data_IF_295446231001
#
_entry.id   IF_295446231001
#
_cell.length_a   1.000
_cell.length_b   1.000
_cell.length_c   1.000
_cell.angle_alpha   90.00
_cell.angle_beta   90.00
_cell.angle_gamma   90.00
#
_symmetry.space_group_name_H-M   'P 1'
#
loop_
_entity.id
_entity.type
_entity.pdbx_description
1 polymer ?
#
# COMPACT_ATOMS: atom_id res chain seq x y z
N UNK A 1 11.47 -19.77 -56.14
CA UNK A 1 11.70 -18.55 -55.26
C UNK A 1 10.79 -18.62 -54.11
N UNK A 2 10.83 -19.89 -53.52
CA UNK A 2 9.96 -20.22 -52.15
C UNK A 2 11.08 -20.43 -51.15
N UNK A 3 12.31 -20.39 -51.24
CA UNK A 3 13.07 -20.12 -49.88
C UNK A 3 13.31 -18.97 -49.60
N UNK A 4 13.23 -17.69 -50.38
CA UNK A 4 13.78 -16.24 -49.91
C UNK A 4 12.23 -15.68 -48.76
N UNK A 5 11.50 -16.57 -49.33
CA UNK A 5 10.00 -16.11 -48.29
C UNK A 5 9.97 -16.70 -47.06
N UNK A 6 9.79 -17.74 -47.10
CA UNK A 6 10.14 -18.47 -45.41
C UNK A 6 11.32 -18.35 -44.75
N UNK A 7 12.22 -18.09 -45.63
CA UNK A 7 13.58 -17.19 -44.67
C UNK A 7 13.30 -16.11 -44.40
N UNK A 8 12.76 -15.19 -45.15
CA UNK A 8 11.83 -13.59 -44.56
C UNK A 8 11.33 -13.71 -43.16
N UNK A 9 10.27 -14.80 -43.04
CA UNK A 9 9.12 -15.53 -42.04
C UNK A 9 9.57 -16.02 -41.27
N UNK A 10 10.93 -16.76 -41.09
CA UNK A 10 11.39 -16.96 -40.08
C UNK A 10 12.80 -16.00 -39.30
N UNK A 11 13.01 -15.24 -40.09
CA UNK A 11 13.84 -13.93 -39.95
C UNK A 11 13.08 -12.66 -38.82
N UNK A 12 11.40 -12.62 -39.13
CA UNK A 12 10.90 -11.52 -38.29
C UNK A 12 10.15 -12.43 -37.22
N UNK A 13 10.28 -13.43 -37.14
CA UNK A 13 9.24 -14.55 -36.52
C UNK A 13 11.39 -14.37 -35.33
N UNK A 14 12.23 -14.77 -35.79
CA UNK A 14 13.51 -14.28 -34.84
C UNK A 14 13.82 -12.77 -34.66
N UNK A 15 13.12 -11.90 -34.90
CA UNK A 15 13.56 -10.30 -34.78
C UNK A 15 12.08 -10.03 -33.39
N UNK A 16 11.19 -10.88 -33.51
CA UNK A 16 10.05 -10.57 -32.72
C UNK A 16 10.32 -11.52 -31.35
N UNK A 17 11.41 -12.53 -31.38
CA UNK A 17 11.46 -13.17 -30.21
C UNK A 17 12.70 -12.87 -29.51
N UNK A 18 13.75 -11.71 -30.37
CA UNK A 18 14.53 -11.10 -29.93
C UNK A 18 14.67 -10.11 -29.27
N UNK A 19 13.18 -9.02 -29.60
CA UNK A 19 12.58 -8.22 -29.18
C UNK A 19 11.65 -8.45 -27.62
N UNK A 20 11.13 -9.30 -27.70
CA UNK A 20 10.40 -9.77 -26.67
C UNK A 20 11.65 -10.92 -25.40
N UNK A 21 12.52 -11.18 -25.96
CA UNK A 21 13.50 -11.36 -25.07
C UNK A 21 14.43 -10.10 -24.28
N UNK A 22 14.11 -9.46 -25.07
CA UNK A 22 15.07 -7.74 -24.64
C UNK A 22 14.14 -7.40 -23.47
N UNK A 23 12.91 -7.27 -23.25
CA UNK A 23 11.81 -6.47 -21.91
C UNK A 23 11.85 -7.77 -20.95
N UNK A 24 12.85 -8.78 -20.70
CA UNK A 24 12.65 -9.86 -19.45
C UNK A 24 14.39 -9.55 -19.27
N UNK A 25 14.78 -8.47 -19.01
CA UNK A 25 16.00 -7.83 -18.18
C UNK A 25 15.77 -7.88 -16.53
N UNK A 26 15.39 -9.19 -15.95
CA UNK A 26 15.14 -9.76 -14.33
C UNK A 26 16.71 -9.57 -14.61
N UNK A 27 17.47 -8.52 -13.83
CA UNK A 27 18.61 -8.47 -13.01
C UNK A 27 19.58 -10.11 -12.86
N UNK A 28 19.81 -10.84 -13.00
CA UNK A 28 20.63 -11.77 -12.99
C UNK A 28 21.98 -11.75 -12.41
N UNK A 29 22.09 -11.86 -10.70
CA UNK A 29 23.72 -12.19 -10.19
C UNK A 29 24.22 -12.61 -10.48
N UNK A 30 25.60 -12.37 -11.00
CA UNK A 30 26.56 -13.09 -11.13
C UNK A 30 27.05 -13.79 -10.52
N UNK A 31 27.43 -15.64 -10.27
CA UNK A 31 27.91 -16.51 -9.53
C UNK A 31 29.12 -15.90 -8.85
N UNK A 32 29.16 -15.43 -7.29
CA UNK A 32 30.79 -15.53 -6.51
C UNK A 32 31.24 -16.80 -6.04
N UNK A 33 32.76 -16.88 -6.92
CA UNK A 33 33.54 -18.20 -6.22
C UNK A 33 33.36 -18.26 -5.18
N UNK A 34 33.36 -19.82 -4.18
CA UNK A 34 33.60 -19.97 -2.98
C UNK A 34 35.19 -19.66 -2.86
N UNK A 35 34.89 -18.84 -1.66
CA UNK A 35 35.78 -18.66 -0.33
C UNK A 35 36.42 -19.54 1.15
N UNK A 36 37.40 -19.81 1.24
CA UNK A 36 37.80 -20.91 2.32
C UNK A 36 37.56 -20.47 3.34
N UNK A 37 37.40 -21.81 3.61
CA UNK A 37 36.48 -22.08 5.55
C UNK A 37 37.01 -21.13 6.58
N UNK A 38 36.53 -20.55 6.85
CA UNK A 38 36.98 -19.55 8.58
C UNK A 38 36.21 -20.38 9.55
N UNK A 39 36.81 -21.43 10.55
CA UNK A 39 36.44 -22.04 11.40
C UNK A 39 35.84 -21.05 12.83
N UNK A 40 34.60 -21.29 12.62
CA UNK A 40 33.40 -20.08 13.66
C UNK A 40 32.58 -20.85 14.61
N UNK A 41 33.48 -21.18 15.53
CA UNK A 41 32.40 -22.22 16.54
C UNK A 41 31.10 -22.11 16.76
N UNK A 42 30.42 -23.49 16.01
CA UNK A 42 28.69 -23.51 16.21
C UNK A 42 28.21 -24.10 17.84
N UNK A 43 28.42 -23.01 18.83
CA UNK A 43 27.55 -23.51 19.73
C UNK A 43 26.00 -23.51 18.80
N UNK A 44 25.47 -24.69 19.01
CA UNK A 44 24.28 -25.04 18.77
C UNK A 44 23.08 -24.12 19.17
N UNK A 45 22.56 -23.69 18.57
CA UNK A 45 21.37 -22.53 18.86
C UNK A 45 20.19 -23.79 19.45
N UNK A 46 20.44 -23.94 21.21
CA UNK A 46 19.12 -24.03 21.85
C UNK A 46 17.78 -23.71 21.34
N UNK A 47 16.95 -24.52 20.88
CA UNK A 47 15.54 -24.30 20.64
C UNK A 47 14.82 -23.59 22.13
N UNK A 48 14.07 -23.10 22.28
CA UNK A 48 13.10 -22.84 23.43
C UNK A 48 13.11 -21.34 24.06
N UNK A 49 13.35 -20.31 23.74
CA UNK A 49 12.39 -19.18 24.16
C UNK A 49 12.05 -18.74 23.11
N UNK A 50 10.47 -18.15 23.14
CA UNK A 50 9.33 -17.66 22.41
C UNK A 50 10.01 -16.48 21.82
N UNK A 51 10.57 -16.21 20.78
CA UNK A 51 11.30 -14.67 20.32
C UNK A 51 9.85 -13.59 20.24
N UNK A 52 10.23 -12.16 20.81
CA UNK A 52 9.54 -11.36 20.81
C UNK A 52 9.62 -10.91 19.28
N UNK A 53 8.83 -10.84 18.56
CA UNK A 53 8.44 -10.41 17.26
C UNK A 53 9.72 -8.67 17.40
N UNK A 54 10.47 -8.26 16.48
CA UNK A 54 10.84 -7.39 16.42
C UNK A 54 10.46 -6.61 15.96
N UNK A 55 9.55 -5.13 15.88
CA UNK A 55 9.54 -3.95 14.69
C UNK A 55 10.89 -3.36 14.08
N UNK A 56 10.61 -3.04 12.91
CA UNK A 56 11.29 -2.28 12.12
C UNK A 56 11.20 -0.25 12.92
N UNK A 57 12.44 -0.18 12.87
CA UNK A 57 13.15 1.73 13.32
C UNK A 57 11.77 2.43 12.60
N UNK A 58 12.01 3.34 13.57
CA UNK A 58 10.25 4.47 13.24
C UNK A 58 8.91 4.00 12.57
N UNK A 59 8.72 2.77 13.33
CA UNK A 59 7.55 2.21 13.48
C UNK A 59 6.54 2.09 14.86
N UNK A 60 5.27 2.45 14.84
CA UNK A 60 4.61 1.65 15.97
C UNK A 60 4.03 0.05 15.74
N UNK A 61 4.45 -0.36 16.92
CA UNK A 61 4.02 -1.70 16.69
C UNK A 61 3.30 -1.75 18.28
N UNK A 62 2.17 -2.97 17.96
CA UNK A 62 1.35 -3.54 19.21
C UNK A 62 1.34 -4.69 18.87
N UNK A 63 1.65 -5.54 20.09
CA UNK A 63 2.22 -6.78 20.70
C UNK A 63 1.09 -7.66 21.08
N UNK A 64 1.06 -9.36 20.81
CA UNK A 64 -0.24 -9.68 21.79
C UNK A 64 0.77 -10.25 22.98
N UNK A 65 0.05 -11.19 23.42
CA UNK A 65 0.48 -11.59 24.65
C UNK A 65 1.23 -12.70 24.50
N UNK A 66 1.81 -13.50 23.09
CA UNK A 66 2.38 -14.27 22.49
C UNK A 66 3.39 -13.66 22.25
N UNK A 67 3.65 -12.66 21.92
CA UNK A 67 5.21 -11.49 21.40
C UNK A 67 4.98 -11.61 20.34
N UNK A 68 4.06 -11.77 19.29
CA UNK A 68 3.94 -11.46 18.09
C UNK A 68 2.83 -10.06 17.86
N UNK A 69 3.64 -9.52 16.98
CA UNK A 69 2.93 -7.93 16.52
C UNK A 69 1.52 -8.26 15.77
N UNK A 70 1.03 -7.70 16.18
CA UNK A 70 -0.44 -7.90 14.77
C UNK A 70 -1.13 -6.19 14.50
N UNK A 71 -0.37 -4.90 14.99
CA UNK A 71 -0.48 -3.91 14.49
C UNK A 71 1.05 -3.48 14.27
N UNK A 72 1.38 -3.30 12.78
CA UNK A 72 2.17 -2.51 12.96
C UNK A 72 2.22 -1.30 11.54
N UNK A 73 2.81 0.22 11.99
CA UNK A 73 1.92 1.59 11.70
C UNK A 73 3.31 2.30 11.47
N UNK A 74 3.01 2.47 10.61
CA UNK A 74 4.55 3.97 9.65
C UNK A 74 3.62 5.25 9.61
N UNK A 75 3.89 6.40 9.77
CA UNK A 75 3.20 7.24 9.04
C UNK A 75 3.26 8.86 9.97
N UNK A 76 3.42 9.75 9.16
CA UNK A 76 3.74 11.05 9.66
C UNK A 76 2.45 11.80 9.51
N UNK A 77 2.06 11.62 11.23
CA UNK A 77 0.65 12.65 11.05
C UNK A 77 0.40 14.37 11.86
N UNK A 78 -0.01 15.08 11.42
CA UNK A 78 -0.52 16.83 11.65
C UNK A 78 -1.51 17.07 12.02
N UNK A 79 -2.31 17.49 13.19
CA UNK A 79 -3.31 18.05 13.35
C UNK A 79 -3.74 19.08 13.50
N UNK A 80 -4.44 20.09 12.75
CA UNK A 80 -5.26 21.51 12.73
C UNK A 80 -6.17 21.54 13.37
N UNK A 81 -6.51 21.83 14.88
CA UNK A 81 -7.08 22.01 15.89
C UNK A 81 -7.39 23.51 15.53
N UNK A 82 -9.15 24.01 15.51
CA UNK A 82 -9.73 25.30 15.30
C UNK A 82 -10.41 25.56 16.66
N UNK A 83 -10.31 26.34 17.70
CA UNK A 83 -10.75 26.39 19.11
C UNK A 83 -11.03 27.56 19.46
N UNK A 84 -12.05 28.27 19.80
CA UNK A 84 -12.62 29.34 20.43
C UNK A 84 -11.91 30.07 21.30
N UNK A 85 -10.87 31.40 21.27
CA UNK A 85 -10.17 31.92 22.25
C UNK A 85 -11.22 33.33 22.27
N UNK A 86 -10.25 34.01 23.23
CA UNK A 86 -10.82 35.59 24.06
C UNK A 86 -10.85 36.38 22.59
N UNK A 87 -9.97 35.93 21.69
CA UNK A 87 -9.53 37.06 20.54
C UNK A 87 -10.28 36.56 18.89
N UNK A 88 -11.32 35.56 19.35
CA UNK A 88 -12.41 34.79 18.04
C UNK A 88 -11.63 33.48 17.84
N UNK A 89 -12.10 32.84 16.66
CA UNK A 89 -11.40 31.36 16.71
C UNK A 89 -10.09 31.54 16.06
N UNK A 90 -9.62 30.87 16.61
CA UNK A 90 -7.69 30.72 16.41
C UNK A 90 -7.52 28.97 16.17
N UNK A 91 -6.15 28.41 15.84
CA UNK A 91 -5.91 27.66 15.32
C UNK A 91 -4.48 26.73 16.03
N UNK A 92 -4.10 26.09 16.33
CA UNK A 92 -2.39 25.16 16.59
C UNK A 92 -2.38 23.79 15.51
N UNK A 93 -1.30 23.60 15.19
CA UNK A 93 -1.12 22.35 14.48
C UNK A 93 -0.18 21.78 15.67
N UNK A 94 -0.72 20.96 15.66
CA UNK A 94 0.17 19.55 16.42
C UNK A 94 0.58 18.19 15.71
N UNK A 95 1.71 18.49 15.52
CA UNK A 95 2.25 17.05 15.26
C UNK A 95 2.57 15.73 15.93
N UNK A 96 2.04 14.28 15.59
CA UNK A 96 2.34 13.29 15.76
C UNK A 96 4.15 12.82 15.84
N UNK A 97 4.72 12.78 17.24
CA UNK A 97 6.02 12.58 17.33
C UNK A 97 6.76 11.25 17.03
N UNK A 98 7.63 10.86 16.62
CA UNK A 98 8.41 9.56 16.48
C UNK A 98 8.21 8.86 17.36
N UNK A 99 8.89 9.51 19.09
CA UNK A 99 8.65 8.74 19.89
C UNK A 99 7.42 8.86 20.84
N UNK A 100 6.61 8.90 20.02
CA UNK A 100 4.88 8.77 20.22
C UNK A 100 4.82 7.27 21.74
N UNK A 101 4.53 7.33 22.72
CA UNK A 101 4.24 6.67 23.83
C UNK A 101 3.06 5.67 22.80
N UNK A 102 3.33 4.27 22.29
CA UNK A 102 2.44 3.19 21.92
C UNK A 102 1.82 2.32 22.75
N UNK A 103 0.26 2.62 22.96
CA UNK A 103 -0.56 1.32 23.45
C UNK A 103 -1.22 0.58 22.43
N UNK A 104 -1.88 -0.31 22.32
CA UNK A 104 -3.08 -1.08 22.18
C UNK A 104 -2.99 -2.46 22.32
N UNK A 105 -3.97 -3.17 21.30
CA UNK A 105 -4.64 -4.50 21.64
C UNK A 105 -4.58 -5.04 20.35
N UNK A 106 -4.40 -6.11 20.55
CA UNK A 106 -4.80 -6.90 19.31
C UNK A 106 -6.40 -7.20 19.06
N UNK A 107 -6.94 -7.48 17.95
CA UNK A 107 -8.36 -8.09 17.56
C UNK A 107 -8.46 -9.26 18.12
N UNK A 108 -9.42 -9.55 18.08
CA UNK A 108 -9.96 -10.81 18.66
C UNK A 108 -11.57 -11.01 17.97
N UNK A 109 -11.98 -12.07 18.04
CA UNK A 109 -13.80 -12.10 17.16
C UNK A 109 -14.81 -11.19 17.87
N UNK A 110 -14.17 -10.95 19.17
CA UNK A 110 -15.54 -10.10 20.08
C UNK A 110 -14.70 -8.97 20.43
N UNK A 111 -13.29 -8.48 19.97
CA UNK A 111 -12.88 -7.00 19.84
C UNK A 111 -12.07 -6.36 18.69
N UNK A 112 -12.47 -4.77 18.59
CA UNK A 112 -11.35 -4.70 17.53
C UNK A 112 -10.10 -4.37 17.97
N UNK A 113 -8.98 -4.34 16.72
CA UNK A 113 -7.81 -4.03 17.53
C UNK A 113 -7.46 -2.61 17.22
N UNK A 114 -6.73 -2.02 18.18
CA UNK A 114 -6.46 -0.54 18.91
C UNK A 114 -5.22 -0.25 18.70
N UNK A 115 -4.72 0.76 18.17
CA UNK A 115 -3.94 1.41 18.15
C UNK A 115 -4.05 2.88 18.93
N UNK A 116 -3.02 2.92 19.93
CA UNK A 116 -3.17 4.38 20.94
C UNK A 116 -1.64 4.61 21.44
N UNK A 117 -1.64 6.10 20.83
CA UNK A 117 -0.43 6.85 20.82
C UNK A 117 -0.59 8.08 21.51
N UNK A 118 0.38 8.29 22.53
CA UNK A 118 0.32 8.99 23.37
C UNK A 118 1.32 10.01 23.46
N UNK A 119 1.20 11.94 23.26
CA UNK A 119 2.10 12.38 23.33
C UNK A 119 1.81 13.41 24.29
N UNK A 120 2.33 14.41 24.75
CA UNK A 120 2.72 15.75 25.07
C UNK A 120 0.92 16.42 25.48
N UNK A 121 0.31 15.43 25.90
CA UNK A 121 -1.08 16.19 26.66
C UNK A 121 -2.34 15.73 25.57
N UNK A 122 -1.91 15.13 24.30
CA UNK A 122 -2.88 14.29 23.20
C UNK A 122 -2.41 12.88 23.54
N UNK A 123 -3.59 12.05 23.19
CA UNK A 123 -3.58 10.86 22.71
C UNK A 123 -4.69 10.66 21.42
N UNK A 124 -4.20 9.93 20.80
CA UNK A 124 -4.93 9.36 19.51
C UNK A 124 -4.74 7.83 19.44
N UNK A 125 -6.56 7.69 18.96
CA UNK A 125 -6.79 6.26 18.78
C UNK A 125 -7.33 6.10 17.65
N UNK A 126 -6.61 4.53 17.04
CA UNK A 126 -6.87 4.45 16.04
C UNK A 126 -7.82 2.31 15.78
N UNK A 127 -9.19 2.93 15.50
CA UNK A 127 -9.54 1.31 15.51
C UNK A 127 -9.89 0.44 14.94
N UNK A 128 -9.38 -0.44 14.31
CA UNK A 128 -9.59 -1.30 12.91
C UNK A 128 -10.70 -2.23 13.08
N UNK A 129 -11.43 -2.62 11.99
CA UNK A 129 -12.39 -3.73 12.13
C UNK A 129 -12.45 -4.40 10.22
N UNK A 130 -12.72 -5.85 10.20
CA UNK A 130 -13.18 -6.69 9.33
C UNK A 130 -14.57 -5.88 8.71
N UNK A 131 -14.36 -5.51 7.42
CA UNK A 131 -16.00 -5.53 6.77
C UNK A 131 -16.74 -6.17 6.48
N UNK A 132 -15.83 -7.25 6.01
CA UNK A 132 -17.42 -8.49 5.50
C UNK A 132 -16.13 -9.96 5.84
N UNK A 133 -16.11 -9.97 6.76
CA UNK A 133 -15.83 -11.40 7.70
C UNK A 133 -16.53 -12.91 7.46
N UNK A 134 -17.82 -12.40 6.58
CA UNK A 134 -18.90 -13.49 6.45
C UNK A 134 -18.58 -14.05 4.73
N UNK A 135 -18.07 -13.90 3.77
CA UNK A 135 -17.71 -13.92 2.51
C UNK A 135 -16.35 -14.49 2.06
N UNK A 136 -15.25 -14.69 2.48
CA UNK A 136 -13.60 -15.00 2.13
C UNK A 136 -13.45 -13.85 1.79
N UNK A 137 -13.51 -12.83 1.09
CA UNK A 137 -12.92 -11.51 1.09
C UNK A 137 -12.97 -10.23 2.48
N UNK A 138 -11.88 -11.11 3.59
CA UNK A 138 -11.76 -10.33 4.42
C UNK A 138 -11.45 -9.27 4.20
N UNK A 139 -11.24 -8.09 4.40
CA UNK A 139 -10.66 -6.69 3.96
C UNK A 139 -10.92 -5.91 5.50
N UNK A 140 -9.55 -5.28 5.89
CA UNK A 140 -9.91 -4.35 7.11
C UNK A 140 -9.89 -3.47 6.64
N UNK A 141 -10.48 -2.11 7.52
CA UNK A 141 -10.48 -0.64 7.29
C UNK A 141 -10.19 0.10 8.70
N UNK A 142 -10.23 1.22 8.71
CA UNK A 142 -10.49 2.09 10.20
C UNK A 142 -11.78 2.33 10.22
N UNK A 143 -12.28 2.06 11.08
CA UNK A 143 -13.34 1.84 11.84
C UNK A 143 -13.56 3.08 12.22
N UNK A 144 -12.45 3.72 13.32
CA UNK A 144 -12.49 5.25 13.50
C UNK A 144 -11.37 5.71 13.99
N UNK A 145 -11.16 7.10 13.71
CA UNK A 145 -9.88 7.69 14.46
C UNK A 145 -10.31 8.72 15.28
N UNK A 146 -10.30 8.87 16.60
CA UNK A 146 -10.48 10.34 17.62
C UNK A 146 -9.14 10.44 18.50
N UNK A 147 -9.29 11.67 18.59
CA UNK A 147 -8.42 12.39 19.41
C UNK A 147 -9.00 13.27 20.50
N UNK A 148 -7.86 13.02 21.72
CA UNK A 148 -8.35 13.29 22.75
C UNK A 148 -7.34 14.32 22.68
N UNK A 149 -7.70 15.61 23.44
CA UNK A 149 -6.98 16.76 23.69
C UNK A 149 -7.14 17.40 25.37
N UNK A 150 -6.53 18.24 25.60
CA UNK A 150 -7.21 19.29 27.02
C UNK A 150 -6.92 20.80 26.71
N UNK A 151 -7.83 21.36 26.08
CA UNK A 151 -7.87 22.76 25.86
C UNK A 151 -6.95 23.90 27.08
N UNK A 152 -6.72 23.02 28.42
CA UNK A 152 -6.16 23.39 29.35
C UNK A 152 -4.13 23.78 29.42
N UNK A 153 -4.15 23.02 28.66
CA UNK A 153 -2.66 22.95 27.64
C UNK A 153 -2.18 24.52 27.22
N UNK A 154 -1.04 24.49 27.37
CA UNK A 154 -0.39 26.13 27.10
C UNK A 154 -0.74 25.97 25.52
N UNK A 155 -0.74 25.45 24.92
CA UNK A 155 -0.59 25.05 23.96
C UNK A 155 -2.26 26.34 22.83
N UNK A 156 -3.14 25.99 23.60
CA UNK A 156 -4.59 26.61 23.64
C UNK A 156 -4.28 28.18 24.19
N UNK A 157 -3.69 29.41 23.84
CA UNK A 157 -4.13 30.41 24.89
C UNK A 157 -5.00 30.82 24.37
N UNK A 158 -5.58 31.73 25.41
CA UNK A 158 -7.16 32.55 25.30
C UNK A 158 -8.00 31.42 25.34
N UNK A 159 -7.76 29.82 25.12
CA UNK A 159 -9.17 29.74 25.21
C UNK A 159 -10.12 29.60 26.05
N UNK A 160 -11.39 29.82 25.37
CA UNK A 160 -12.70 29.99 25.76
C UNK A 160 -13.59 28.78 26.50
N UNK A 161 -13.07 27.77 26.35
CA UNK A 161 -14.30 26.58 26.23
C UNK A 161 -13.03 25.47 26.76
N UNK A 162 -12.56 25.50 27.92
CA UNK A 162 -11.83 24.96 28.65
C UNK A 162 -12.13 23.45 29.26
N UNK A 163 -10.86 22.88 29.12
CA UNK A 163 -11.27 21.81 29.38
C UNK A 163 -10.65 20.21 28.50
N UNK A 164 -11.41 19.03 28.44
CA UNK A 164 -11.05 18.10 27.91
C UNK A 164 -11.81 17.92 26.77
N UNK A 165 -11.22 17.40 25.42
CA UNK A 165 -11.92 17.72 24.58
C UNK A 165 -11.91 15.98 23.63
N UNK A 166 -12.64 15.39 22.52
CA UNK A 166 -12.64 14.74 22.33
C UNK A 166 -13.59 14.90 20.85
N UNK A 167 -12.62 14.47 19.76
CA UNK A 167 -13.20 14.40 18.66
C UNK A 167 -12.81 12.99 17.78
N UNK A 168 -13.59 12.82 16.91
CA UNK A 168 -13.70 11.66 15.74
C UNK A 168 -14.11 11.86 14.77
N UNK A 169 -13.54 10.54 13.78
CA UNK A 169 -13.94 10.64 12.39
C UNK A 169 -15.88 9.87 12.23
N UNK A 170 -16.25 10.61 11.39
CA UNK A 170 -17.26 9.99 10.84
C UNK A 170 -17.43 9.33 9.71
N UNK A 171 -16.62 9.75 8.72
CA UNK A 171 -16.77 8.30 7.58
C UNK A 171 -15.61 6.94 8.19
N UNK A 172 -16.53 5.88 8.03
CA UNK A 172 -16.52 4.62 8.02
C UNK A 172 -15.37 4.07 6.61
N UNK A 173 -14.57 2.67 6.71
CA UNK A 173 -14.23 2.32 5.39
C UNK A 173 -13.04 3.46 5.20
N UNK A 174 -12.12 4.19 5.92
CA UNK A 174 -10.71 4.71 5.51
C UNK A 174 -9.62 3.49 5.23
N UNK A 175 -9.43 3.64 4.70
CA UNK A 175 -7.79 2.70 4.58
C UNK A 175 -7.93 1.44 4.23
N UNK A 176 -9.44 0.56 3.82
CA UNK A 176 -9.39 -0.28 3.04
C UNK A 176 -8.58 -1.11 2.27
N UNK A 177 -8.40 -2.52 3.09
CA UNK A 177 -7.35 -3.19 2.61
C UNK A 177 -7.17 -4.35 2.96
N UNK A 178 -7.01 -5.35 1.87
CA UNK A 178 -7.24 -6.90 1.83
C UNK A 178 -6.38 -7.39 3.09
N UNK A 179 -7.26 -8.70 3.74
CA UNK A 179 -6.37 -9.56 4.82
C UNK A 179 -4.91 -10.02 4.16
N UNK A 180 -4.34 -9.63 5.23
CA UNK A 180 -2.79 -10.57 4.89
C UNK A 180 -2.59 -9.18 4.11
N UNK A 181 -2.22 -8.03 3.41
CA UNK A 181 -1.62 -7.20 3.12
C UNK A 181 -1.57 -5.97 3.69
N UNK A 182 -0.69 -5.40 3.62
CA UNK A 182 -0.30 -4.27 4.27
C UNK A 182 -1.04 -2.68 3.11
N UNK A 183 -1.51 -2.03 3.54
CA UNK A 183 -2.24 -0.64 3.32
C UNK A 183 -0.64 0.49 3.00
N UNK A 184 -0.52 1.38 1.74
CA UNK A 184 0.38 2.18 1.69
C UNK A 184 -0.48 3.49 0.94
N UNK A 185 -0.11 4.86 1.42
CA UNK A 185 -0.51 5.73 0.71
C UNK A 185 0.23 7.46 0.75
N UNK A 186 0.99 7.87 -0.03
CA UNK A 186 2.19 8.75 0.39
C UNK A 186 1.39 9.96 1.04
N UNK A 187 0.14 10.40 0.73
CA UNK A 187 -0.35 11.50 0.71
C UNK A 187 -1.75 11.24 0.58
N UNK A 188 -2.41 10.17 1.27
CA UNK A 188 -3.83 10.58 1.72
C UNK A 188 -4.55 11.66 2.05
N UNK A 189 -5.97 12.04 1.81
CA UNK A 189 -7.46 13.29 1.51
C UNK A 189 -7.46 13.56 3.41
N UNK A 190 -7.59 15.16 3.51
CA UNK A 190 -7.61 14.95 4.86
C UNK A 190 -8.78 14.68 5.39
N UNK A 191 -8.21 13.93 6.40
CA UNK A 191 -9.36 13.58 7.57
C UNK A 191 -10.02 15.03 8.33
N UNK A 192 -11.08 15.03 8.16
CA UNK A 192 -12.18 15.85 8.86
C UNK A 192 -12.51 14.89 10.21
N UNK A 193 -12.51 15.70 11.89
CA UNK A 193 -12.82 15.13 12.59
C UNK A 193 -13.52 16.48 13.99
N UNK A 194 -14.34 15.64 14.12
CA UNK A 194 -15.81 16.40 14.65
C UNK A 194 -16.16 16.25 16.14
N UNK A 195 -16.28 17.20 16.58
CA UNK A 195 -16.77 17.34 18.09
C UNK A 195 -18.15 16.39 18.67
N UNK A 196 -18.10 16.54 19.59
CA UNK A 196 -19.86 15.73 20.29
C UNK A 196 -20.69 16.57 19.98
N UNK A 197 -20.93 18.18 19.46
CA UNK A 197 -21.84 18.94 18.89
C UNK A 197 -21.68 18.53 16.90
N UNK A 198 -21.24 17.83 16.81
CA UNK A 198 -20.74 17.25 15.27
C UNK A 198 -20.35 18.77 14.37
N UNK A 199 -19.87 19.27 14.89
CA UNK A 199 -19.34 21.09 14.22
C UNK A 199 -17.33 20.08 13.94
N UNK A 200 -17.22 20.47 13.24
CA UNK A 200 -15.86 20.27 12.43
C UNK A 200 -14.47 20.79 13.27
N UNK A 201 -14.11 20.31 13.93
CA UNK A 201 -13.16 20.82 14.86
C UNK A 201 -11.65 20.66 14.59
N UNK A 202 -11.40 19.74 13.98
CA UNK A 202 -9.71 19.46 13.33
C UNK A 202 -9.81 18.60 12.64
N UNK A 203 -8.55 18.74 11.89
CA UNK A 203 -8.76 18.05 10.31
C UNK A 203 -6.94 17.44 10.53
N UNK A 204 -6.90 16.07 10.44
CA UNK A 204 -5.79 15.74 10.22
C UNK A 204 -5.39 15.38 8.99
N UNK A 205 -3.94 15.48 9.12
CA UNK A 205 -3.22 15.08 7.73
C UNK A 205 -2.19 14.12 7.93
N UNK A 206 -2.23 13.32 6.91
CA UNK A 206 -1.13 12.23 7.45
C UNK A 206 -0.39 11.76 5.94
N UNK A 207 0.49 11.67 6.11
CA UNK A 207 1.83 11.19 5.34
C UNK A 207 2.38 10.07 5.43
N UNK A 208 2.99 9.45 3.88
CA UNK A 208 3.67 8.41 4.09
C UNK A 208 2.86 7.09 4.46
N UNK A 209 1.84 6.78 4.90
CA UNK A 209 0.76 6.39 6.01
C UNK A 209 0.95 4.42 4.85
N UNK A 210 2.06 3.68 5.88
CA UNK A 210 2.24 2.35 5.74
C UNK A 210 1.29 1.71 7.10
N UNK A 211 0.62 1.00 7.04
CA UNK A 211 -0.47 0.16 8.00
C UNK A 211 -0.42 -0.94 7.81
N UNK A 212 -0.54 -2.09 8.41
CA UNK A 212 -0.65 -3.59 8.50
C UNK A 212 -1.10 -3.56 9.86
N UNK A 213 -2.57 -4.29 9.68
CA UNK A 213 -3.63 -4.76 11.18
C UNK A 213 -3.82 -5.86 10.45
N UNK A 214 -3.78 -7.10 11.84
CA UNK A 214 -3.67 -8.71 11.34
C UNK A 214 -2.97 -9.59 10.29
N UNK A 215 -2.16 -10.84 10.80
CA UNK A 215 -1.53 -11.39 10.22
C UNK A 215 -0.20 -10.70 9.87
N UNK A 216 0.35 -10.06 10.84
CA UNK A 216 2.39 -9.44 10.76
C UNK A 216 2.53 -10.77 10.83
N UNK A 217 3.32 -10.66 9.80
CA UNK A 217 4.61 -12.21 9.50
C UNK A 217 5.87 -11.80 10.17
N UNK A 218 6.36 -12.16 10.84
CA UNK A 218 7.92 -11.73 11.61
C UNK A 218 8.20 -10.74 12.10
N UNK A 219 6.95 -9.28 12.07
CA UNK A 219 7.44 -8.10 12.51
C UNK A 219 7.59 -7.55 11.31
N UNK A 220 7.78 -7.93 10.16
CA UNK A 220 7.56 -7.04 8.52
C UNK A 220 6.41 -6.83 7.80
N UNK A 221 6.35 -5.25 7.09
CA UNK A 221 4.79 -5.16 6.21
C UNK A 221 5.11 -6.17 5.30
N UNK A 222 4.01 -6.87 4.95
CA UNK A 222 3.23 -7.53 4.08
C UNK A 222 3.28 -7.25 2.57
N UNK A 223 3.25 -7.62 1.33
CA UNK A 223 2.72 -6.71 0.06
C UNK A 223 1.74 -5.71 0.17
N UNK A 224 2.47 -4.52 0.07
CA UNK A 224 1.19 -3.58 0.33
C UNK A 224 0.02 -3.12 -1.17
N UNK A 225 -0.85 -2.74 -0.20
CA UNK A 225 -2.12 -2.09 -1.48
C UNK A 225 -1.96 -0.90 -1.54
N UNK A 226 -1.81 -0.34 -2.61
CA UNK A 226 -1.89 1.26 -2.99
C UNK A 226 -3.48 1.95 -3.02
N UNK A 227 -3.21 3.27 -2.38
CA UNK A 227 -4.41 3.99 -2.23
C UNK A 227 -5.06 4.55 -3.56
N UNK A 228 -6.21 4.70 -3.56
CA UNK A 228 -6.74 4.75 -5.05
C UNK A 228 -6.80 6.19 -5.58
N UNK A 229 -6.66 7.17 -4.50
CA UNK A 229 -6.49 8.85 -4.47
C UNK A 229 -5.42 8.88 -3.53
N UNK A 230 -5.00 10.35 -4.30
CA UNK A 230 -3.68 10.83 -3.41
C UNK A 230 -3.71 12.38 -3.63
N UNK A 231 -3.44 13.00 -2.33
CA UNK A 231 -3.34 14.57 -3.34
C UNK A 231 -2.11 15.35 -3.07
N UNK A 232 -1.63 15.35 -4.35
CA UNK A 232 -0.32 15.97 -5.04
C UNK A 232 -0.52 17.23 -5.25
N UNK A 233 -0.08 17.93 -4.45
CA UNK A 233 0.20 19.73 -4.99
C UNK A 233 -2.05 20.57 -4.45
N UNK A 234 -2.30 19.44 -3.84
CA UNK A 234 -3.35 20.18 -3.00
C UNK A 234 -4.83 19.92 -3.88
N UNK A 235 -4.54 19.21 -5.15
CA UNK A 235 -5.73 18.71 -6.04
C UNK A 235 -5.72 16.57 -5.86
N UNK A 236 -6.95 16.16 -5.83
CA UNK A 236 -7.20 14.89 -6.16
C UNK A 236 -6.56 14.51 -7.14
N UNK A 237 -5.99 13.56 -7.10
CA UNK A 237 -5.32 12.58 -8.18
C UNK A 237 -5.47 11.38 -8.22
N UNK A 238 -5.99 10.98 -9.27
CA UNK A 238 -6.28 8.93 -9.16
C UNK A 238 -4.10 8.54 -9.25
N UNK A 239 -4.44 8.07 -8.14
CA UNK A 239 -2.64 7.32 -8.28
C UNK A 239 -2.89 5.75 -9.07
N UNK A 240 -2.50 6.22 -9.88
CA UNK A 240 -2.48 5.22 -11.18
C UNK A 240 -1.82 3.58 -10.31
N UNK A 241 -3.05 2.83 -10.53
CA UNK A 241 -3.03 1.21 -9.85
C UNK A 241 -1.71 1.13 -10.66
N UNK A 242 -1.53 -0.34 -10.29
CA UNK A 242 -0.76 -1.46 -11.67
C UNK A 242 -1.53 -1.69 -12.91
N UNK A 243 -1.50 -0.95 -13.74
CA UNK A 243 -2.11 -0.84 -14.83
C UNK A 243 -1.52 -1.53 -16.34
N UNK A 244 -0.32 -2.22 -15.59
CA UNK A 244 0.81 -2.54 -16.24
C UNK A 244 0.15 -4.08 -17.41
N UNK A 245 -0.84 -4.68 -16.38
CA UNK A 245 -1.55 -5.99 -16.75
C UNK A 245 -2.34 -5.61 -17.65
N UNK A 246 -3.60 -4.75 -18.03
CA UNK A 246 -4.53 -4.46 -19.29
C UNK A 246 -3.63 -3.91 -20.72
N UNK A 247 -2.78 -2.95 -20.13
CA UNK A 247 -1.85 -2.38 -20.99
C UNK A 247 -1.08 -3.45 -22.06
N UNK A 248 -0.87 -4.59 -21.08
CA UNK A 248 0.46 -5.58 -21.52
C UNK A 248 -0.57 -6.48 -22.43
N UNK A 249 -1.50 -7.12 -21.62
CA UNK A 249 -2.96 -7.89 -22.48
C UNK A 249 -2.91 -7.44 -23.66
N UNK A 250 -3.82 -5.94 -24.08
CA UNK A 250 -3.69 -5.49 -24.84
C UNK A 250 -2.54 -4.96 -26.04
N UNK A 251 -1.51 -4.48 -25.97
CA UNK A 251 -0.28 -4.74 -26.63
C UNK A 251 -0.50 -5.96 -27.12
N UNK A 252 -0.06 -7.16 -26.42
CA UNK A 252 0.12 -8.62 -26.99
C UNK A 252 -1.44 -8.63 -28.01
N UNK A 253 -2.58 -8.76 -27.86
CA UNK A 253 -3.21 -9.17 -28.63
C UNK A 253 -3.51 -8.38 -29.70
N UNK A 254 -3.05 -7.31 -29.83
CA UNK A 254 -2.84 -6.28 -30.78
C UNK A 254 -1.95 -6.38 -31.72
N UNK A 255 -0.80 -6.53 -31.02
CA UNK A 255 0.45 -7.42 -32.04
C UNK A 255 -0.25 -8.88 -32.87
N UNK A 256 -0.68 -9.50 -32.01
CA UNK A 256 -1.14 -11.22 -32.34
C UNK A 256 -2.39 -10.72 -33.54
N UNK A 257 -3.11 -9.96 -33.40
CA UNK A 257 -3.88 -9.66 -34.49
C UNK A 257 -3.49 -8.97 -36.18
N UNK A 258 -2.22 -8.56 -36.19
CA UNK A 258 -1.72 -7.62 -37.02
C UNK A 258 -1.11 -8.89 -37.60
N UNK A 259 -0.21 -9.92 -36.96
CA UNK A 259 0.19 -11.04 -37.96
C UNK A 259 -0.49 -12.22 -38.21
N UNK A 260 -1.71 -12.06 -37.82
CA UNK A 260 -2.45 -13.26 -38.83
C UNK A 260 -3.36 -12.55 -39.65
N UNK A 261 -3.56 -10.82 -39.68
CA UNK A 261 -3.63 -10.32 -41.19
C UNK A 261 -3.03 -10.42 -42.01
N UNK A 262 -1.50 -9.92 -41.71
CA UNK A 262 -0.49 -9.96 -42.37
C UNK A 262 0.05 -11.34 -43.46
N UNK A 263 -0.15 -12.69 -41.84
CA UNK A 263 0.05 -14.09 -42.67
C UNK A 263 -0.76 -14.68 -43.43
N UNK A 264 -2.04 -14.25 -43.56
CA UNK A 264 -3.36 -14.06 -44.70
C UNK A 264 -3.20 -13.77 -45.61
N UNK A 265 -3.01 -12.26 -45.40
CA UNK A 265 -2.85 -11.62 -46.82
C UNK A 265 -1.80 -12.25 -47.96
N UNK A 266 -0.47 -12.07 -47.21
CA UNK A 266 0.39 -12.84 -47.87
C UNK A 266 0.70 -14.68 -48.26
N UNK A 267 -0.35 -15.60 -47.70
CA UNK A 267 -1.10 -16.34 -48.43
C UNK A 267 -2.20 -16.41 -48.92
N UNK A 268 -2.52 -15.29 -48.91
CA UNK A 268 -3.70 -15.01 -50.30
C UNK A 268 -2.98 -14.83 -51.67
N UNK A 269 -2.26 -14.37 -51.04
CA UNK A 269 -1.23 -13.32 -52.48
C UNK A 269 -0.37 -14.63 -52.83
N UNK A 270 -0.16 -15.16 -52.26
CA UNK A 270 1.00 -16.68 -52.74
C UNK A 270 0.02 -17.92 -53.16
N UNK A 271 -0.81 -17.95 -52.95
CA UNK A 271 -2.05 -19.33 -53.45
C UNK A 271 -3.02 -18.46 -54.57
N UNK A 272 -3.15 -16.89 -55.11
CA UNK A 272 -3.71 -16.74 -55.82
C UNK A 272 -2.64 -16.46 -57.34
N UNK A 273 -1.18 -16.83 -56.74
CA UNK A 273 -0.07 -17.04 -58.06
C UNK A 273 0.20 -18.87 -57.88
N UNK A 274 -0.28 -19.23 -57.36
CA UNK A 274 -0.34 -20.49 -57.92
C UNK A 274 -1.43 -21.16 -58.86
N UNK A 275 -2.28 -20.19 -59.62
CA UNK A 275 -3.47 -20.45 -60.48
C UNK A 275 -2.91 -20.31 -61.65
N UNK A 276 -2.37 -19.75 -62.10
CA UNK A 276 -1.84 -19.67 -63.72
C UNK A 276 -0.92 -20.62 -64.30
N UNK A 277 -1.48 -20.99 -65.24
CA UNK A 277 -0.92 -21.97 -66.81
C UNK A 277 -0.33 -23.55 -65.97
N UNK A 278 -0.01 -24.26 -66.00
CA UNK A 278 0.25 -25.65 -66.83
C UNK A 278 -1.11 -26.52 -67.67
N UNK A 279 -1.39 -25.98 -68.63
CA UNK A 279 -2.24 -27.05 -69.86
C UNK A 279 -1.96 -26.38 -70.76
N UNK A 280 -0.56 -26.16 -71.36
CA UNK A 280 -0.60 -26.45 -73.13
C UNK A 280 0.45 -27.59 -73.28
N UNK A 281 -0.17 -28.68 -73.06
CA UNK A 281 0.46 -29.46 -74.08
C UNK A 281 -0.48 -30.50 -75.01
#
# INVERSE_FOLDING_TARGET
>A
MESASMTLVLAIILMVLKLCSSQSAAKEIAPTQPNPPVTENYLAPTDDVLSRDVAPDFTYAVWDGDGKICILAKFSTSFKITYPSIGGEEHISVNVPEDAKVKGRCGNFDREPLLELSWSGFRLFMVFTIANPKENQDTWELLSMELLYDTKNPLFDGATNVGKKTVRTLEDGLFKTQYGKSYFCPSPDVIPMYGSDKEKVVLARMKDVHLQVYDVQMGKFSPFQRCSLVRIGGLPEPFAQDETVPIAVGSTLAVMAVLVVIGYALWRNLSARKTDYDYME
#
